data_IF_955860038765
#
_entry.id   IF_955860038765
#
_cell.length_a   1.000
_cell.length_b   1.000
_cell.length_c   1.000
_cell.angle_alpha   90.00
_cell.angle_beta   90.00
_cell.angle_gamma   90.00
#
_symmetry.space_group_name_H-M   'P 1'
#
loop_
_entity.id
_entity.type
_entity.pdbx_description
1 polymer ?
#
# COMPACT_ATOMS: atom_id res chain seq x y z
N UNK A 1 -58.95 -4.90 -20.58
CA UNK A 1 -58.68 -3.60 -19.94
C UNK A 1 -57.35 -5.21 -18.60
N UNK A 2 -55.99 -5.08 -18.84
CA UNK A 2 -55.10 -5.86 -18.21
C UNK A 2 -54.08 -4.98 -17.89
N UNK A 3 -54.22 -5.04 -16.02
CA UNK A 3 -53.06 -3.32 -15.73
C UNK A 3 -51.92 -4.26 -15.63
N UNK A 4 -50.70 -3.66 -15.89
CA UNK A 4 -49.57 -4.32 -15.79
C UNK A 4 -49.40 -3.62 -14.74
N UNK A 5 -49.03 -4.38 -13.37
CA UNK A 5 -47.83 -3.84 -12.37
C UNK A 5 -46.32 -3.88 -12.24
N UNK A 6 -45.93 -2.65 -12.59
CA UNK A 6 -44.83 -2.61 -12.74
C UNK A 6 -44.27 -2.46 -11.14
N UNK A 7 -43.26 -3.95 -10.86
CA UNK A 7 -42.91 -3.69 -9.64
C UNK A 7 -40.94 -3.05 -10.02
N UNK A 8 -40.70 -1.86 -9.29
CA UNK A 8 -39.45 -0.96 -9.09
C UNK A 8 -38.62 -1.79 -8.20
N UNK A 9 -37.63 -2.71 -8.81
CA UNK A 9 -36.46 -3.36 -8.04
C UNK A 9 -35.59 -1.93 -7.27
N UNK A 10 -35.51 -1.50 -6.31
CA UNK A 10 -34.61 -0.83 -5.60
C UNK A 10 -33.05 -1.52 -5.42
N UNK A 11 -32.09 -1.50 -6.48
CA UNK A 11 -31.04 -2.26 -6.40
C UNK A 11 -29.99 -1.28 -5.52
N UNK A 12 -30.00 -2.04 -3.97
CA UNK A 12 -29.13 -1.17 -3.10
C UNK A 12 -27.40 -1.56 -3.59
N UNK A 13 -26.88 -0.61 -4.51
CA UNK A 13 -25.38 -0.18 -5.07
C UNK A 13 -25.01 -0.25 -3.46
N UNK A 14 -24.50 -1.37 -2.33
CA UNK A 14 -23.62 -1.19 -1.53
C UNK A 14 -22.39 -0.92 -2.26
N UNK A 15 -21.78 0.37 -2.34
CA UNK A 15 -20.16 0.83 -2.31
C UNK A 15 -19.48 0.11 -1.28
N UNK A 16 -18.57 -0.93 -1.18
CA UNK A 16 -17.97 -1.91 -0.98
C UNK A 16 -16.57 -0.46 -0.61
N UNK A 17 -16.47 -0.62 0.53
CA UNK A 17 -15.47 0.75 0.91
C UNK A 17 -14.50 -0.20 0.79
N UNK A 18 -13.64 -0.12 0.18
CA UNK A 18 -12.09 -0.37 0.21
C UNK A 18 -11.07 -0.49 1.52
N UNK A 19 -11.70 -1.18 2.09
CA UNK A 19 -11.24 -1.33 3.53
C UNK A 19 -9.72 -2.41 3.91
N UNK A 20 -9.35 -2.48 2.34
CA UNK A 20 -8.61 -3.54 2.17
C UNK A 20 -7.03 -3.55 1.35
N UNK A 21 -7.05 -2.48 0.93
CA UNK A 21 -5.71 -1.84 -0.04
C UNK A 21 -4.82 -2.00 1.13
N UNK A 22 -3.80 -2.17 0.74
CA UNK A 22 -2.18 -1.54 1.21
C UNK A 22 -2.29 0.04 1.52
N UNK A 23 -2.03 0.14 2.59
CA UNK A 23 -1.85 1.64 2.95
C UNK A 23 -0.60 1.91 3.38
N UNK A 24 -0.03 3.13 3.50
CA UNK A 24 0.94 4.18 4.35
C UNK A 24 0.38 4.43 5.55
N UNK A 25 1.31 4.45 6.58
CA UNK A 25 0.90 5.47 7.89
C UNK A 25 2.16 5.95 8.30
N UNK A 26 2.17 7.51 9.20
CA UNK A 26 1.07 8.26 8.61
C UNK A 26 0.74 8.93 7.57
N UNK A 27 -0.17 9.59 7.04
CA UNK A 27 -1.26 9.62 5.98
C UNK A 27 -0.70 10.99 6.17
N UNK A 28 -0.03 11.61 6.74
CA UNK A 28 1.04 12.98 6.52
C UNK A 28 2.18 13.23 7.09
N UNK A 29 3.01 13.96 6.69
CA UNK A 29 4.32 14.23 7.38
C UNK A 29 4.99 15.62 7.13
N UNK A 30 6.33 16.00 7.37
CA UNK A 30 6.82 16.98 6.43
C UNK A 30 8.00 16.73 6.06
N UNK A 31 8.04 18.06 5.36
CA UNK A 31 9.16 17.68 4.29
C UNK A 31 10.85 17.83 4.80
N UNK A 32 11.56 16.80 4.73
CA UNK A 32 12.57 16.59 5.75
C UNK A 32 12.63 16.05 6.90
N UNK A 33 11.79 15.71 7.26
CA UNK A 33 11.11 15.00 8.38
C UNK A 33 11.78 13.67 8.51
N UNK A 34 12.43 13.11 9.44
CA UNK A 34 12.80 11.41 9.52
C UNK A 34 11.59 10.88 10.48
N UNK A 35 10.66 10.23 9.55
CA UNK A 35 9.94 9.25 10.00
C UNK A 35 9.67 7.94 9.95
N UNK A 36 8.91 7.55 10.94
CA UNK A 36 8.83 5.49 10.85
C UNK A 36 7.40 5.58 10.07
N UNK A 37 7.50 4.51 8.72
CA UNK A 37 6.41 4.53 8.27
C UNK A 37 5.83 3.17 7.59
N UNK A 38 5.05 2.76 7.99
CA UNK A 38 4.20 1.44 8.28
C UNK A 38 3.35 0.99 7.34
N UNK A 39 3.63 -0.35 6.74
CA UNK A 39 2.92 -0.77 5.40
C UNK A 39 2.12 -1.78 6.27
N UNK A 40 1.12 -0.97 5.71
CA UNK A 40 -0.45 -2.40 6.62
C UNK A 40 -0.49 -3.20 5.18
N UNK A 41 -0.44 -4.23 5.30
CA UNK A 41 -0.83 -5.36 3.94
C UNK A 41 -1.54 -6.64 4.23
N UNK A 42 -3.27 -5.92 4.18
CA UNK A 42 -4.68 -7.18 4.56
C UNK A 42 -3.76 -8.29 2.71
N UNK A 43 -4.41 -9.19 3.39
CA UNK A 43 -5.15 -10.40 2.38
C UNK A 43 -6.42 -10.30 1.96
N UNK A 44 -6.64 -9.53 0.71
CA UNK A 44 -7.91 -9.62 0.40
C UNK A 44 -8.76 -11.13 -0.02
N UNK A 45 -8.12 -11.59 -0.48
CA UNK A 45 -8.42 -13.05 -1.10
C UNK A 45 -8.91 -14.26 -0.03
N UNK A 46 -9.63 -15.07 0.13
CA UNK A 46 -10.63 -15.39 1.06
C UNK A 46 -10.01 -16.87 0.53
N UNK A 47 -9.19 -17.44 -0.44
CA UNK A 47 -8.88 -19.15 -0.87
C UNK A 47 -7.95 -19.00 -1.19
N UNK A 48 -7.10 -17.66 -1.02
CA UNK A 48 -5.63 -17.78 -1.28
C UNK A 48 -4.68 -16.74 -0.68
N UNK A 49 -3.51 -17.51 -0.33
CA UNK A 49 -2.29 -16.78 0.31
C UNK A 49 -2.07 -15.70 -0.31
N UNK A 50 -1.26 -14.93 0.24
CA UNK A 50 -0.61 -13.13 -0.40
C UNK A 50 0.98 -14.31 0.06
N UNK A 51 1.78 -13.90 -0.44
CA UNK A 51 3.30 -14.89 -0.42
C UNK A 51 4.21 -13.89 -0.56
N UNK A 52 4.05 -12.39 -1.29
CA UNK A 52 5.17 -11.30 -1.85
C UNK A 52 4.61 -10.07 -1.95
N UNK A 53 5.50 -9.04 -1.28
CA UNK A 53 4.89 -7.62 -1.60
C UNK A 53 6.18 -7.11 -2.50
N UNK A 54 5.85 -6.57 -3.31
CA UNK A 54 7.19 -5.88 -3.98
C UNK A 54 6.83 -4.08 -4.01
N UNK A 55 7.63 -3.12 -3.59
CA UNK A 55 7.34 -2.03 -2.99
C UNK A 55 8.58 -1.31 -4.29
N UNK A 56 7.99 -0.16 -4.57
CA UNK A 56 8.89 0.90 -5.10
C UNK A 56 8.73 2.54 -3.92
N UNK A 57 9.86 2.55 -3.83
CA UNK A 57 9.90 4.20 -3.02
C UNK A 57 9.49 5.57 -3.93
N UNK A 58 8.74 6.08 -2.67
CA UNK A 58 8.65 7.82 -3.32
C UNK A 58 10.29 8.08 -4.24
N UNK A 59 10.55 8.97 -5.56
CA UNK A 59 11.17 9.70 -5.82
C UNK A 59 11.84 10.73 -4.46
N UNK A 60 13.09 10.82 -4.39
CA UNK A 60 13.56 11.62 -2.91
C UNK A 60 13.16 11.27 -1.52
N UNK A 61 12.54 10.28 -1.38
CA UNK A 61 12.94 9.58 0.00
C UNK A 61 13.80 8.92 0.35
N UNK A 62 14.36 9.04 1.53
CA UNK A 62 15.91 8.12 1.79
C UNK A 62 15.32 7.55 3.00
N UNK A 63 15.10 5.74 1.88
CA UNK A 63 14.61 4.43 3.40
C UNK A 63 16.40 3.67 3.89
N UNK A 64 16.37 3.89 5.16
CA UNK A 64 17.40 3.65 5.70
C UNK A 64 17.77 2.55 6.22
N UNK A 65 16.41 2.24 7.45
CA UNK A 65 16.37 1.19 7.87
C UNK A 65 14.83 0.33 7.97
N UNK A 66 14.86 -1.16 8.22
CA UNK A 66 13.40 -1.75 8.48
C UNK A 66 12.82 -2.58 9.54
N UNK A 67 12.05 -2.42 9.89
CA UNK A 67 11.65 -3.27 11.00
C UNK A 67 11.99 -4.87 11.03
N UNK A 68 12.81 -5.09 11.77
CA UNK A 68 12.94 -7.08 11.91
C UNK A 68 11.38 -7.26 12.30
N UNK A 69 10.86 -8.58 11.04
CA UNK A 69 9.71 -8.95 11.44
C UNK A 69 10.01 -11.14 11.02
N UNK A 70 10.13 -11.88 12.08
CA UNK A 70 9.97 -13.04 12.31
C UNK A 70 9.32 -13.65 11.00
N UNK A 71 10.06 -14.34 10.40
CA UNK A 71 9.06 -15.66 9.03
C UNK A 71 9.14 -14.63 8.08
N UNK A 72 9.35 -13.24 8.01
CA UNK A 72 9.78 -12.17 6.30
C UNK A 72 10.71 -12.48 6.17
N UNK A 73 11.27 -12.22 4.81
CA UNK A 73 12.40 -12.00 3.99
C UNK A 73 12.24 -10.70 3.74
N UNK A 74 13.54 -9.95 3.81
CA UNK A 74 13.60 -8.88 2.77
C UNK A 74 14.48 -8.73 1.57
N UNK A 75 14.63 -8.30 0.49
CA UNK A 75 15.84 -8.51 -0.61
C UNK A 75 15.15 -6.52 -0.81
N UNK A 76 16.37 -6.21 -1.08
CA UNK A 76 16.07 -4.75 -1.33
C UNK A 76 17.03 -4.60 -2.26
N UNK A 77 15.89 -3.67 -3.50
CA UNK A 77 16.24 -3.26 -4.59
C UNK A 77 16.70 -1.94 -4.38
N UNK A 78 18.19 -1.69 -5.32
CA UNK A 78 19.33 -0.60 -4.50
C UNK A 78 19.46 0.30 -6.04
N UNK A 79 19.51 1.42 -6.26
CA UNK A 79 20.22 1.75 -7.35
C UNK A 79 21.72 1.95 -7.56
N UNK A 80 22.24 2.47 -9.08
CA UNK A 80 23.67 2.41 -8.52
C UNK A 80 24.61 2.62 -7.93
N UNK A 81 24.22 4.12 -7.09
CA UNK A 81 24.82 4.65 -5.85
C UNK A 81 24.76 3.89 -4.74
N UNK A 82 23.75 2.67 -4.41
CA UNK A 82 23.61 1.99 -3.64
C UNK A 82 22.63 2.14 -2.36
N UNK A 83 21.81 3.28 -3.38
CA UNK A 83 20.49 3.87 -2.88
C UNK A 83 19.34 3.09 -2.67
N UNK A 84 18.22 2.67 -1.53
CA UNK A 84 17.55 1.74 -1.44
C UNK A 84 16.31 2.26 -2.24
N UNK A 85 15.68 2.15 -3.28
CA UNK A 85 14.51 2.78 -4.18
C UNK A 85 13.23 1.63 -4.40
N UNK A 86 13.61 0.30 -3.61
CA UNK A 86 12.19 -0.48 -2.82
C UNK A 86 12.88 -1.58 -2.88
N UNK A 87 11.75 -2.54 -1.88
CA UNK A 87 12.02 -3.71 -0.96
C UNK A 87 11.28 -4.91 -1.72
N UNK A 88 11.28 -5.88 -1.77
CA UNK A 88 10.62 -7.07 -1.72
C UNK A 88 10.64 -7.94 -0.30
N UNK A 89 9.17 -8.22 0.00
CA UNK A 89 8.54 -8.50 1.56
C UNK A 89 8.59 -10.30 1.21
N UNK A 90 8.60 -10.98 1.35
CA UNK A 90 8.85 -12.28 0.93
C UNK A 90 7.91 -13.12 2.46
N UNK A 91 7.05 -14.07 2.63
CA UNK A 91 6.48 -14.35 3.61
C UNK A 91 5.02 -14.95 3.21
N UNK A 92 4.23 -15.14 4.40
CA UNK A 92 2.96 -15.72 4.05
C UNK A 92 1.84 -14.86 4.83
N UNK A 93 0.78 -14.05 4.32
CA UNK A 93 -0.67 -13.99 4.69
C UNK A 93 -1.61 -14.52 4.64
N UNK A 94 -2.35 -15.80 5.73
CA UNK A 94 -3.53 -16.03 5.24
C UNK A 94 -4.62 -15.31 4.68
N UNK A 95 -5.86 -16.11 4.49
CA UNK A 95 -7.22 -15.06 4.49
C UNK A 95 -7.54 -14.73 5.54
N UNK A 96 -7.71 -13.70 5.63
CA UNK A 96 -8.29 -12.71 6.92
C UNK A 96 -7.30 -12.59 7.78
N UNK A 97 -5.66 -12.57 7.45
CA UNK A 97 -4.77 -11.80 8.00
C UNK A 97 -4.00 -10.81 7.65
N UNK A 98 -3.39 -9.68 8.48
CA UNK A 98 -2.97 -8.66 7.81
C UNK A 98 -1.51 -8.78 8.54
N UNK A 99 -0.19 -7.76 8.02
CA UNK A 99 0.57 -7.98 8.52
C UNK A 99 1.08 -6.04 8.23
N UNK A 100 1.98 -5.58 9.24
CA UNK A 100 2.67 -4.55 8.92
C UNK A 100 4.09 -4.58 8.71
N UNK A 101 4.97 -3.81 8.15
CA UNK A 101 6.11 -3.67 8.35
C UNK A 101 6.53 -1.90 8.53
N UNK A 102 7.70 -1.91 9.14
CA UNK A 102 8.13 -0.37 9.67
C UNK A 102 9.17 -0.50 8.69
N UNK A 103 9.09 1.14 8.32
CA UNK A 103 10.74 1.75 7.14
C UNK A 103 10.82 3.31 8.07
N UNK A 104 12.27 3.02 8.55
CA UNK A 104 12.50 4.18 8.79
C UNK A 104 13.19 5.37 7.68
N UNK A 105 12.56 6.14 7.41
CA UNK A 105 12.54 7.62 6.05
C UNK A 105 13.57 8.96 6.36
N UNK A 106 13.65 9.73 5.90
CA UNK A 106 13.71 10.64 5.74
C UNK A 106 13.26 11.37 4.56
N UNK A 107 12.18 12.05 4.74
CA UNK A 107 11.67 12.85 4.03
C UNK A 107 12.47 14.05 2.71
N UNK A 108 11.96 14.11 1.35
CA UNK A 108 12.50 14.69 0.55
C UNK A 108 12.58 16.15 1.26
N UNK A 109 13.29 17.19 0.90
CA UNK A 109 13.25 18.62 1.65
C UNK A 109 12.01 19.47 0.66
N UNK A 110 11.32 19.07 -0.24
CA UNK A 110 10.64 19.63 -0.88
C UNK A 110 9.71 18.79 -1.69
N UNK A 111 8.44 18.95 -2.23
CA UNK A 111 7.24 18.27 -2.77
C UNK A 111 5.89 18.05 -1.95
N UNK A 112 5.09 17.82 -2.45
CA UNK A 112 3.57 17.53 -2.18
C UNK A 112 2.80 16.38 -1.20
N UNK A 113 3.61 14.76 -2.06
CA UNK A 113 3.05 13.92 -1.74
C UNK A 113 4.32 13.02 -2.05
N UNK A 114 4.33 11.86 -1.24
CA UNK A 114 4.94 10.71 -1.44
C UNK A 114 4.15 9.61 -1.97
N UNK A 115 4.20 9.17 -3.22
CA UNK A 115 3.33 7.93 -3.74
C UNK A 115 4.21 7.25 -3.46
N UNK A 116 3.77 6.07 -2.98
CA UNK A 116 4.20 4.70 -2.95
C UNK A 116 3.52 3.57 -4.04
N UNK A 117 4.03 3.08 -4.27
CA UNK A 117 3.75 2.21 -5.40
C UNK A 117 3.94 0.31 -4.94
N UNK A 118 2.97 -0.71 -4.79
CA UNK A 118 2.96 -2.05 -4.36
C UNK A 118 2.49 -2.71 -5.09
N UNK A 119 2.90 -4.17 -5.59
CA UNK A 119 2.62 -5.16 -5.62
C UNK A 119 2.37 -6.30 -4.89
N UNK A 120 0.98 -6.94 -4.96
CA UNK A 120 0.53 -8.06 -3.88
C UNK A 120 0.52 -9.04 -4.46
N UNK A 121 1.41 -10.34 -4.93
CA UNK A 121 1.08 -11.40 -5.08
C UNK A 121 0.46 -12.61 -4.06
N UNK A 122 -0.22 -13.22 -5.14
CA UNK A 122 -0.92 -14.78 -4.11
C UNK A 122 -0.60 -16.00 -5.02
N UNK A 123 -0.62 -17.23 -3.98
CA UNK A 123 0.08 -18.36 -4.16
C UNK A 123 -0.80 -19.03 -5.03
N UNK A 124 -2.54 -19.00 -5.68
CA UNK A 124 -2.61 -18.78 -6.80
C UNK A 124 -2.44 -18.18 -8.21
N UNK A 125 -1.25 -17.72 -7.89
CA UNK A 125 -0.85 -17.01 -9.44
C UNK A 125 -1.21 -15.67 -9.77
N UNK A 126 -2.25 -14.93 -9.23
CA UNK A 126 -3.17 -13.50 -9.71
C UNK A 126 -1.54 -12.48 -8.04
N UNK A 127 -1.90 -11.52 -8.77
CA UNK A 127 -1.32 -9.94 -8.31
C UNK A 127 -3.08 -8.84 -8.20
N UNK A 128 -1.95 -7.82 -7.22
CA UNK A 128 -2.75 -7.10 -7.44
C UNK A 128 -2.02 -5.66 -7.23
N UNK A 129 -2.04 -4.75 -8.05
CA UNK A 129 -1.39 -3.67 -8.18
C UNK A 129 -1.74 -2.34 -7.23
N UNK A 130 -1.33 -2.01 -6.24
CA UNK A 130 -1.00 -0.85 -6.02
C UNK A 130 -0.71 0.50 -6.03
N UNK A 131 -1.02 0.55 -7.66
CA UNK A 131 -0.36 1.58 -8.65
C UNK A 131 -1.15 2.92 -9.00
N UNK A 132 -2.55 2.60 -9.19
CA UNK A 132 -3.28 3.27 -10.01
C UNK A 132 -3.62 5.02 -9.16
N UNK A 133 -4.38 5.69 -9.66
CA UNK A 133 -4.78 7.34 -8.83
C UNK A 133 -5.26 7.38 -7.93
N UNK A 134 -5.52 7.93 -7.22
CA UNK A 134 -6.33 8.07 -6.27
C UNK A 134 -8.18 8.07 -6.78
N UNK A 135 -8.80 7.37 -5.77
CA UNK A 135 -10.33 7.01 -6.28
C UNK A 135 -10.49 5.57 -6.98
N UNK A 136 -9.45 5.07 -7.65
CA UNK A 136 -9.33 4.33 -8.59
C UNK A 136 -9.41 2.85 -7.56
N UNK A 137 -9.61 1.79 -8.18
CA UNK A 137 -10.03 0.48 -7.69
C UNK A 137 -8.62 -0.15 -7.21
N UNK A 138 -7.38 0.47 -7.58
CA UNK A 138 -6.05 0.06 -6.32
C UNK A 138 -5.35 0.73 -6.48
N UNK A 139 -5.64 2.21 -5.53
CA UNK A 139 -4.88 3.38 -5.65
C UNK A 139 -3.40 2.93 -5.02
N UNK A 140 -2.81 3.63 -5.71
CA UNK A 140 -1.12 4.11 -4.83
C UNK A 140 -1.30 4.57 -3.35
N UNK A 141 -0.75 4.23 -2.46
CA UNK A 141 -0.97 4.62 -1.17
C UNK A 141 0.20 5.94 -1.12
N UNK A 142 -0.96 7.26 -0.88
CA UNK A 142 -0.14 8.92 -0.46
C UNK A 142 -0.08 8.91 0.57
N UNK A 143 1.65 9.69 1.09
CA UNK A 143 1.22 10.06 2.37
C UNK A 143 1.74 11.72 1.78
N UNK A 144 1.15 12.76 2.41
CA UNK A 144 0.63 14.10 2.41
C UNK A 144 2.21 14.79 2.79
N UNK A 145 2.73 15.57 2.26
CA UNK A 145 3.83 16.44 2.80
C UNK A 145 3.73 17.96 3.28
N UNK A 146 4.03 18.59 4.34
CA UNK A 146 3.72 19.41 4.76
C UNK A 146 5.02 20.42 4.61
N UNK A 147 4.29 21.62 4.85
CA UNK A 147 6.11 22.36 4.79
C UNK A 147 5.96 21.90 6.40
N UNK A 148 7.71 22.17 7.04
CA UNK A 148 8.37 21.70 8.45
C UNK A 148 7.37 23.05 9.13
N UNK A 149 7.35 22.23 10.16
CA UNK A 149 6.65 23.01 11.69
C UNK A 149 8.06 23.41 11.57
N UNK A 150 8.04 25.06 11.96
CA UNK A 150 8.59 25.54 12.68
C UNK A 150 9.07 25.56 13.82
#
# INVERSE_FOLDING_TARGET
MKRFLLLTTISLVVTQAALAHIRIYPNESSVGAREKYTMRVPNEKKEANAIRVEGEFPAGLEVYDFEFKPGWKIDFKKDDKGKIIGATWTGKIQPYEFVEFGMLGINPKQGTNLTWKFIQFYDDGTKEEFVGPVGSRLPAPVVALKPATP
#
